data_IF_522439696227
#
_entry.id   IF_522439696227
#
_cell.length_a   1.000
_cell.length_b   1.000
_cell.length_c   1.000
_cell.angle_alpha   90.00
_cell.angle_beta   90.00
_cell.angle_gamma   90.00
#
_symmetry.space_group_name_H-M   'P 1'
#
loop_
_entity.id
_entity.type
_entity.pdbx_description
1 polymer ?
#
# COMPACT_ATOMS: atom_id res chain seq x y z
N UNK A 1 6.40 -2.17 -5.93
CA UNK A 1 5.71 -1.05 -6.43
C UNK A 1 5.14 -0.05 -7.09
N UNK A 2 3.99 0.15 -8.07
CA UNK A 2 3.51 1.47 -8.42
C UNK A 2 2.56 1.79 -7.75
N UNK A 3 2.14 3.15 -7.49
CA UNK A 3 0.95 3.22 -5.96
C UNK A 3 0.16 3.61 -7.44
N UNK A 4 -1.11 2.55 -8.11
CA UNK A 4 -2.06 2.89 -8.66
C UNK A 4 -3.55 3.88 -8.26
N UNK A 5 -3.52 3.98 -6.79
CA UNK A 5 -4.46 4.90 -6.52
C UNK A 5 -4.14 5.11 -4.93
N UNK A 6 -4.75 6.10 -4.47
CA UNK A 6 -4.60 6.62 -2.93
C UNK A 6 -6.07 6.25 -2.35
N UNK A 7 -6.30 6.27 -1.14
CA UNK A 7 -7.62 6.08 -0.27
C UNK A 7 -7.47 6.79 0.90
N UNK A 8 -7.97 7.50 1.98
CA UNK A 8 -8.35 8.04 3.08
C UNK A 8 -7.50 6.87 3.95
N UNK A 9 -7.98 5.63 3.75
CA UNK A 9 -7.59 4.54 4.38
C UNK A 9 -6.39 3.74 4.22
N UNK A 10 -5.52 4.68 3.02
CA UNK A 10 -4.18 3.70 2.37
C UNK A 10 -4.34 3.79 0.90
N UNK A 11 -3.47 3.36 0.20
CA UNK A 11 -2.58 3.29 -1.00
C UNK A 11 -3.32 2.06 -1.61
N UNK A 12 -3.06 1.92 -3.32
CA UNK A 12 -3.24 0.51 -3.42
C UNK A 12 -2.34 0.23 -5.03
N UNK A 13 -1.29 -0.38 -4.32
CA UNK A 13 0.15 -0.26 -5.08
C UNK A 13 0.05 -1.70 -6.20
N UNK A 14 0.58 -1.58 -7.15
CA UNK A 14 0.42 -2.90 -8.20
C UNK A 14 2.23 -3.70 -8.37
N UNK A 15 2.31 -4.30 -7.89
CA UNK A 15 3.13 -5.33 -7.00
C UNK A 15 3.33 -6.40 -8.90
N UNK A 16 3.09 -6.02 -9.71
CA UNK A 16 3.64 -6.61 -10.94
C UNK A 16 2.80 -8.25 -10.89
N UNK A 17 1.89 -8.31 -10.09
CA UNK A 17 0.83 -10.03 -10.46
C UNK A 17 -0.23 -9.18 -10.24
N UNK A 18 -1.04 -10.05 -10.89
CA UNK A 18 -2.64 -10.39 -11.34
C UNK A 18 -3.77 -9.08 -10.38
N UNK A 19 -2.92 -9.04 -8.98
CA UNK A 19 -4.18 -8.01 -8.24
C UNK A 19 -3.20 -7.40 -7.77
N UNK A 20 -4.32 -6.38 -6.86
CA UNK A 20 -3.18 -4.57 -5.83
C UNK A 20 -3.51 -5.11 -4.65
N UNK A 21 -2.05 -5.05 -4.21
CA UNK A 21 -1.77 -4.95 -2.77
C UNK A 21 -2.36 -3.54 -1.87
N UNK A 22 -2.92 -3.64 -0.79
CA UNK A 22 -3.52 -2.57 0.02
C UNK A 22 -1.97 -1.94 0.68
N UNK A 23 -1.23 -1.02 1.01
CA UNK A 23 -0.71 -0.41 1.62
C UNK A 23 -1.60 0.32 2.68
N UNK A 24 -2.14 -0.36 4.11
CA UNK A 24 -2.97 0.55 4.86
C UNK A 24 -2.13 1.95 5.62
N UNK A 25 -2.80 2.63 6.00
CA UNK A 25 -2.38 4.01 6.41
C UNK A 25 -0.99 3.56 7.76
N UNK A 26 -1.47 2.89 8.12
CA UNK A 26 -0.68 2.15 9.68
C UNK A 26 0.84 1.45 9.45
N UNK A 27 0.81 1.56 7.84
CA UNK A 27 1.89 0.59 7.50
C UNK A 27 2.70 1.28 6.24
N UNK A 28 2.24 2.89 6.03
CA UNK A 28 3.05 3.92 5.53
C UNK A 28 4.04 4.76 5.89
N UNK A 29 3.98 4.91 7.71
CA UNK A 29 4.90 5.43 8.26
C UNK A 29 4.86 4.91 9.62
N UNK A 30 6.03 5.27 10.44
CA UNK A 30 6.24 5.07 11.68
C UNK A 30 5.31 6.40 12.67
N UNK A 31 5.15 7.01 12.51
CA UNK A 31 4.04 7.98 12.76
C UNK A 31 2.61 8.42 12.04
N UNK A 32 2.53 8.99 12.84
CA UNK A 32 0.68 8.89 12.68
C UNK A 32 0.56 10.40 11.49
N UNK A 33 -0.25 9.90 10.05
CA UNK A 33 -0.36 10.53 9.02
C UNK A 33 -1.86 10.37 8.97
N UNK A 34 -2.23 11.95 8.72
CA UNK A 34 -3.83 12.20 8.37
C UNK A 34 -4.34 12.15 7.31
N UNK A 35 -3.53 12.05 6.14
CA UNK A 35 -3.60 11.69 4.92
C UNK A 35 -2.61 11.05 3.92
N UNK A 36 -3.07 9.49 3.67
CA UNK A 36 -1.94 8.73 2.75
C UNK A 36 -0.88 9.59 1.56
N UNK A 37 -1.56 10.50 0.71
CA UNK A 37 -1.21 11.57 -0.21
C UNK A 37 -0.08 12.12 0.42
N UNK A 38 0.46 12.47 1.70
CA UNK A 38 1.33 13.18 2.52
C UNK A 38 2.69 12.52 2.20
N UNK A 39 2.59 10.72 2.04
CA UNK A 39 3.37 9.44 2.21
C UNK A 39 3.49 9.30 0.69
N UNK A 40 2.65 8.81 -0.16
CA UNK A 40 2.81 8.79 -1.57
C UNK A 40 2.19 9.49 -2.56
N UNK A 41 2.57 8.98 -3.73
CA UNK A 41 1.72 10.12 -4.51
C UNK A 41 1.56 9.02 -5.75
N UNK A 42 0.30 9.22 -6.84
CA UNK A 42 0.03 8.65 -7.36
C UNK A 42 0.98 8.20 -8.71
N UNK A 43 0.71 7.06 -9.09
CA UNK A 43 2.19 6.26 -10.25
C UNK A 43 3.75 6.58 -9.24
N UNK A 44 3.66 6.66 -7.97
CA UNK A 44 4.94 6.52 -7.44
C UNK A 44 5.31 5.40 -7.28
N UNK A 45 6.98 5.28 -7.72
CA UNK A 45 7.29 4.02 -7.20
C UNK A 45 7.55 3.67 -6.33
N UNK A 46 7.41 2.39 -5.30
CA UNK A 46 7.82 2.63 -3.63
C UNK A 46 8.39 1.29 -3.51
N UNK A 47 8.85 1.28 -2.63
CA UNK A 47 9.44 -0.04 -1.90
C UNK A 47 8.37 -0.78 -0.97
N UNK A 48 7.88 -2.08 -1.18
CA UNK A 48 6.63 -2.58 -0.25
C UNK A 48 7.27 -4.28 0.16
N UNK A 49 6.67 -4.40 1.10
CA UNK A 49 7.02 -5.80 1.59
C UNK A 49 5.61 -6.34 1.75
N UNK A 50 5.56 -7.93 1.45
CA UNK A 50 4.43 -8.35 1.28
C UNK A 50 4.03 -9.00 2.55
N UNK A 51 2.65 -8.29 3.77
CA UNK A 51 2.84 -8.60 5.54
C UNK A 51 1.61 -9.74 5.38
N UNK A 52 0.97 -9.73 4.50
CA UNK A 52 -0.16 -10.77 4.67
C UNK A 52 -0.87 -11.04 2.85
N UNK A 53 -1.54 -12.10 3.24
CA UNK A 53 -2.07 -12.50 1.53
C UNK A 53 -3.50 -13.42 2.09
N UNK A 54 -4.63 -12.13 2.41
CA UNK A 54 -5.99 -13.21 1.76
C UNK A 54 -6.77 -13.74 1.16
N UNK A 55 -6.53 -14.62 1.01
CA UNK A 55 -6.90 -15.63 -0.38
C UNK A 55 -8.48 -15.74 -0.64
N UNK A 56 -9.26 -15.46 0.90
CA UNK A 56 -10.63 -15.38 0.95
C UNK A 56 -10.73 -14.67 0.14
N UNK A 57 -10.51 -13.36 0.51
CA UNK A 57 -10.77 -12.37 -0.38
C UNK A 57 -10.02 -11.50 -1.81
N UNK A 58 -8.99 -12.53 -1.45
CA UNK A 58 -7.65 -12.24 -2.95
C UNK A 58 -7.23 -10.81 -2.32
N UNK A 59 -7.27 -10.39 -1.49
CA UNK A 59 -6.09 -8.90 -0.95
C UNK A 59 -5.04 -9.70 -0.66
N UNK A 60 -3.87 -8.46 -1.04
CA UNK A 60 -2.31 -8.89 -0.33
C UNK A 60 -2.07 -7.64 0.69
N UNK A 61 -1.92 -7.49 1.66
CA UNK A 61 -1.24 -6.36 2.79
C UNK A 61 0.05 -6.44 2.16
N UNK A 62 0.23 -4.93 2.09
CA UNK A 62 1.73 -5.24 2.27
C UNK A 62 2.07 -3.45 2.72
N UNK A 63 3.51 -3.47 3.22
CA UNK A 63 4.14 -2.17 3.87
C UNK A 63 5.42 -2.02 3.35
N UNK A 64 5.32 -0.78 3.54
CA UNK A 64 6.63 0.52 3.20
C UNK A 64 7.56 0.46 4.58
N UNK A 65 6.78 0.09 5.76
CA UNK A 65 8.01 0.02 6.84
C UNK A 65 9.03 -0.48 6.76
N UNK A 66 10.05 -0.64 7.39
CA UNK A 66 11.25 -1.52 7.16
C UNK A 66 11.06 -3.05 8.36
#
# INVERSE_FOLDING_TARGET
GIITNIANFGAFCDIGVHKDGLIHISEMANHRISNPSEIVSLHQHVRVRITDIDHARGRIQLSMKK
#
